data_IF_482757176702
#
_entry.id   IF_482757176702
#
_cell.length_a   1.000
_cell.length_b   1.000
_cell.length_c   1.000
_cell.angle_alpha   90.00
_cell.angle_beta   90.00
_cell.angle_gamma   90.00
#
_symmetry.space_group_name_H-M   'P 1'
#
loop_
_entity.id
_entity.type
_entity.pdbx_description
1 polymer ?
#
# COMPACT_ATOMS: atom_id res chain seq x y z
N UNK A 1 -6.70 -1.17 11.53
CA UNK A 1 -7.12 -0.37 10.64
C UNK A 1 -6.22 -0.64 9.32
N UNK A 2 -7.04 -1.28 8.46
CA UNK A 2 -6.28 -1.86 7.19
C UNK A 2 -7.84 -0.91 6.17
N UNK A 3 -6.96 -0.54 4.75
CA UNK A 3 -7.78 0.56 4.01
C UNK A 3 -6.90 0.49 2.61
N UNK A 4 -8.01 0.22 1.38
CA UNK A 4 -7.45 0.10 0.24
C UNK A 4 -7.72 1.47 -0.48
N UNK A 5 -6.33 1.62 -1.03
CA UNK A 5 -6.52 2.68 -1.50
C UNK A 5 -6.71 3.08 -2.54
N UNK A 6 -6.45 1.68 -3.65
CA UNK A 6 -6.40 1.33 -5.40
C UNK A 6 -6.32 0.34 -5.54
N UNK A 7 -6.49 -0.03 -6.40
CA UNK A 7 -6.97 -1.32 -7.30
C UNK A 7 -6.29 -0.79 -8.99
N UNK A 8 -5.54 -1.60 -9.39
CA UNK A 8 -5.17 -1.75 -11.00
C UNK A 8 -5.23 -3.23 -11.64
N UNK A 9 -6.30 -3.02 -12.49
CA UNK A 9 -5.92 -3.93 -13.39
C UNK A 9 -5.19 -3.97 -14.27
N UNK A 10 -3.61 -5.00 -14.46
CA UNK A 10 -2.80 -4.85 -15.10
C UNK A 10 -2.57 -6.30 -16.09
N UNK A 11 -2.13 -5.61 -17.67
CA UNK A 11 -2.25 -6.85 -18.36
C UNK A 11 -0.79 -6.63 -19.08
N UNK A 12 -0.46 -8.68 -18.98
CA UNK A 12 1.17 -9.08 -19.60
C UNK A 12 0.48 -9.38 -21.01
N UNK A 13 1.10 -8.85 -21.70
CA UNK A 13 0.45 -9.28 -23.35
C UNK A 13 1.64 -10.32 -23.73
N UNK A 14 1.09 -11.35 -24.50
CA UNK A 14 1.99 -13.14 -24.76
C UNK A 14 1.44 -13.26 -26.07
N UNK A 15 2.04 -14.33 -26.72
CA UNK A 15 1.83 -14.27 -28.22
C UNK A 15 0.11 -14.92 -29.22
N UNK A 16 -0.49 -15.17 -27.77
CA UNK A 16 -1.94 -15.71 -28.06
C UNK A 16 -2.95 -14.76 -27.34
N UNK A 17 -2.70 -13.56 -26.66
CA UNK A 17 -3.93 -12.89 -26.21
C UNK A 17 -2.83 -12.00 -24.75
N UNK A 18 -3.60 -11.60 -23.96
CA UNK A 18 -3.07 -10.37 -22.84
C UNK A 18 -3.91 -11.41 -21.66
N UNK A 19 -2.63 -12.07 -20.56
CA UNK A 19 -3.01 -12.23 -19.57
C UNK A 19 -3.18 -11.27 -18.20
N UNK A 20 -4.51 -11.08 -17.76
CA UNK A 20 -4.55 -10.39 -16.78
C UNK A 20 -4.07 -10.41 -15.00
N UNK A 21 -3.88 -9.63 -14.46
CA UNK A 21 -3.61 -9.87 -12.79
C UNK A 21 -4.10 -8.64 -12.35
N UNK A 22 -4.88 -8.45 -10.71
CA UNK A 22 -4.62 -6.95 -9.97
C UNK A 22 -3.60 -6.99 -9.22
N UNK A 23 -3.42 -5.84 -9.26
CA UNK A 23 -2.34 -5.08 -8.21
C UNK A 23 -3.67 -4.02 -7.25
N UNK A 24 -3.01 -4.12 -5.86
CA UNK A 24 -3.57 -3.01 -4.88
C UNK A 24 -2.97 -2.95 -4.17
N UNK A 25 -2.87 -1.80 -3.81
CA UNK A 25 -2.35 -0.81 -2.80
C UNK A 25 -2.88 -0.58 -1.71
N UNK A 26 -2.37 -0.86 -0.45
CA UNK A 26 -2.88 -0.94 0.59
C UNK A 26 -2.42 -0.15 1.80
N UNK A 27 -3.06 0.62 2.78
CA UNK A 27 -2.25 1.46 3.79
C UNK A 27 -3.04 0.53 5.44
N UNK A 28 -1.92 0.13 6.16
CA UNK A 28 -2.36 -0.19 7.47
C UNK A 28 -1.62 0.62 8.62
N UNK A 29 -2.68 0.98 9.58
CA UNK A 29 -2.49 1.64 10.51
C UNK A 29 -2.34 1.10 12.01
N UNK A 30 -2.46 0.98 13.16
CA UNK A 30 -2.59 0.89 14.26
C UNK A 30 -3.17 1.82 15.09
N UNK A 31 -2.92 3.68 14.46
CA UNK A 31 -4.03 4.55 15.52
C UNK A 31 -3.37 5.14 16.16
N UNK A 32 -1.92 4.33 16.58
CA UNK A 32 -0.69 4.81 17.54
C UNK A 32 0.35 4.98 17.26
N UNK A 33 0.24 5.54 15.94
CA UNK A 33 1.67 6.12 15.22
C UNK A 33 2.38 5.03 14.64
N UNK A 34 2.32 4.16 14.38
CA UNK A 34 2.63 2.56 13.22
C UNK A 34 1.72 2.74 12.21
N UNK A 35 2.49 2.93 10.52
CA UNK A 35 1.74 2.97 9.87
C UNK A 35 2.34 2.36 8.49
N UNK A 36 2.32 1.43 8.04
CA UNK A 36 3.00 0.80 7.07
C UNK A 36 1.79 0.61 5.71
N UNK A 37 2.43 0.73 4.45
CA UNK A 37 1.85 0.71 2.93
C UNK A 37 2.36 0.10 2.23
N UNK A 38 1.78 -1.38 1.72
CA UNK A 38 2.41 -2.49 0.93
C UNK A 38 1.33 -2.29 -0.92
N UNK A 39 2.11 -2.78 -1.43
CA UNK A 39 1.43 -3.33 -3.11
C UNK A 39 1.57 -5.11 -2.83
N UNK A 40 0.72 -5.24 -3.03
CA UNK A 40 0.47 -6.66 -3.28
C UNK A 40 -0.36 -6.74 -5.20
N UNK A 41 0.05 -7.99 -5.50
CA UNK A 41 -0.15 -8.59 -6.75
C UNK A 41 -0.88 -10.32 -6.75
N UNK A 42 -1.95 -9.97 -7.95
CA UNK A 42 -2.62 -11.82 -7.50
C UNK A 42 -3.55 -11.97 -9.14
N UNK A 43 -3.71 -13.14 -9.44
CA UNK A 43 -4.37 -13.14 -10.17
C UNK A 43 -6.23 -12.71 -9.96
N UNK A 44 -6.48 -12.89 -8.25
CA UNK A 44 -7.60 -12.41 -8.07
C UNK A 44 -7.60 -10.95 -7.13
N UNK A 45 -8.24 -10.18 -6.85
CA UNK A 45 -8.80 -8.94 -6.42
C UNK A 45 -8.76 -8.97 -4.74
N UNK A 46 -9.19 -10.19 -4.26
CA UNK A 46 -8.82 -10.56 -2.44
C UNK A 46 -7.52 -11.30 -2.21
N UNK A 47 -7.00 -11.95 -3.09
CA UNK A 47 -5.73 -11.92 -2.55
C UNK A 47 -4.41 -11.15 -2.91
N UNK A 48 -4.63 -10.35 -3.81
CA UNK A 48 -3.74 -8.88 -3.65
C UNK A 48 -3.85 -8.12 -2.93
N UNK A 49 -4.86 -8.08 -2.38
CA UNK A 49 -5.49 -7.63 -0.67
C UNK A 49 -4.57 -7.94 -0.16
N UNK A 50 -4.96 -9.41 0.45
CA UNK A 50 -4.12 -10.01 1.36
C UNK A 50 -2.98 -9.86 1.15
N UNK A 51 -2.61 -10.65 0.45
CA UNK A 51 -0.90 -10.09 0.05
C UNK A 51 0.10 -8.78 0.47
N UNK A 52 -1.04 -7.92 -0.31
CA UNK A 52 -0.39 -5.90 0.20
C UNK A 52 -0.70 -5.98 1.98
N UNK A 53 -1.92 -6.76 2.13
CA UNK A 53 -1.90 -6.40 4.06
C UNK A 53 -0.81 -6.76 5.02
N UNK A 54 -0.89 -8.72 4.15
CA UNK A 54 0.77 -9.13 5.59
C UNK A 54 1.92 -8.73 4.88
N UNK A 55 2.25 -8.12 3.47
CA UNK A 55 3.43 -7.21 3.37
C UNK A 55 3.40 -5.92 4.16
N UNK A 56 2.34 -5.10 4.33
CA UNK A 56 2.40 -3.51 4.62
C UNK A 56 2.25 -4.26 6.48
N UNK A 57 1.56 -4.80 7.02
CA UNK A 57 1.85 -5.38 8.37
C UNK A 57 3.42 -5.15 8.88
N UNK A 58 4.36 -6.60 8.00
CA UNK A 58 5.88 -6.42 8.51
C UNK A 58 6.67 -4.96 8.31
N UNK A 59 5.94 -4.33 7.22
CA UNK A 59 6.88 -3.27 6.88
C UNK A 59 6.42 -1.88 7.59
N UNK A 60 6.02 -2.07 8.79
CA UNK A 60 5.48 -1.28 9.63
C UNK A 60 6.71 0.02 10.41
N UNK A 61 5.98 1.50 9.96
CA UNK A 61 7.07 2.26 10.01
C UNK A 61 6.37 3.16 11.54
N UNK A 62 6.98 3.41 12.52
CA UNK A 62 6.66 4.22 13.37
C UNK A 62 6.61 5.80 13.36
N UNK A 63 5.86 6.30 13.26
CA UNK A 63 5.47 8.06 13.35
C UNK A 63 6.10 8.93 14.20
N UNK A 64 6.49 9.47 14.60
CA UNK A 64 6.42 10.61 15.72
C UNK A 64 5.30 11.29 16.15
N UNK A 65 4.28 11.02 17.07
CA UNK A 65 2.94 11.23 16.79
C UNK A 65 3.00 12.51 18.56
N UNK A 66 2.78 13.46 18.64
CA UNK A 66 2.62 14.17 20.00
C UNK A 66 1.51 14.51 20.00
N UNK A 67 1.13 14.36 20.90
CA UNK A 67 -0.58 13.96 21.23
C UNK A 67 -1.48 13.38 20.39
N UNK A 68 -1.82 14.43 19.45
CA UNK A 68 -2.62 14.38 18.11
C UNK A 68 -2.44 14.68 16.98
N UNK A 69 -1.00 15.66 16.74
CA UNK A 69 -0.45 16.15 15.97
C UNK A 69 1.28 15.74 15.71
N UNK A 70 1.51 15.93 14.36
CA UNK A 70 2.71 15.56 13.81
C UNK A 70 3.14 17.21 14.76
N UNK A 71 4.88 16.52 15.02
CA UNK A 71 5.52 17.40 15.69
C UNK A 71 5.81 18.66 15.12
N UNK A 72 6.39 19.10 14.00
CA UNK A 72 7.16 19.79 12.73
C UNK A 72 6.20 19.98 11.89
N UNK A 73 6.43 20.39 11.13
CA UNK A 73 6.53 20.62 9.53
C UNK A 73 7.24 19.89 8.81
N UNK A 74 6.98 18.85 7.99
CA UNK A 74 8.13 18.25 7.48
C UNK A 74 7.43 18.08 5.79
N UNK A 75 8.57 18.23 4.95
CA UNK A 75 8.54 18.24 3.35
C UNK A 75 8.56 16.72 2.99
N UNK A 76 7.96 15.77 2.74
CA UNK A 76 8.05 14.25 2.22
C UNK A 76 8.56 14.69 0.56
N UNK A 77 9.41 14.00 0.51
CA UNK A 77 9.86 13.65 -0.97
C UNK A 77 9.75 12.31 -1.49
N UNK A 78 9.11 11.93 -2.48
CA UNK A 78 8.69 10.64 -3.07
C UNK A 78 8.92 10.56 -4.45
N UNK A 79 9.83 9.68 -5.25
CA UNK A 79 10.26 9.80 -6.52
C UNK A 79 9.79 11.30 -7.00
N UNK A 80 8.60 11.28 -7.87
CA UNK A 80 8.30 12.68 -8.98
C UNK A 80 7.40 13.50 -7.63
N UNK A 81 7.11 12.98 -6.57
CA UNK A 81 6.23 14.06 -5.73
C UNK A 81 7.15 14.46 -4.48
N UNK A 82 6.66 15.66 -4.56
CA UNK A 82 7.50 16.63 -3.72
C UNK A 82 5.62 17.47 -3.11
#
# INVERSE_FOLDING_TARGET
>A
MEHVVKIYRVAKVVKGGRRFSFSAIVVVGDGQGRVGAALGKAQEVPEAIRKAIERAKRDMVSVPIVNTTVPHQVIGHADAAK
#
